data_IF_387182156989
#
_entry.id   IF_387182156989
#
_cell.length_a   1.000
_cell.length_b   1.000
_cell.length_c   1.000
_cell.angle_alpha   90.00
_cell.angle_beta   90.00
_cell.angle_gamma   90.00
#
_symmetry.space_group_name_H-M   'P 1'
#
loop_
_entity.id
_entity.type
_entity.pdbx_description
1 polymer ?
#
# COMPACT_ATOMS: atom_id res chain seq x y z
N UNK A 1 -7.46 2.85 -25.72
CA UNK A 1 -8.54 3.36 -26.86
C UNK A 1 -9.87 4.21 -26.64
N UNK A 2 -9.79 5.26 -26.39
CA UNK A 2 -11.01 6.30 -26.58
C UNK A 2 -12.10 5.91 -26.21
N UNK A 3 -12.76 6.30 -25.27
CA UNK A 3 -14.02 5.60 -24.52
C UNK A 3 -14.98 5.88 -25.49
N UNK A 4 -15.19 6.25 -26.92
CA UNK A 4 -16.15 5.70 -28.08
C UNK A 4 -15.69 5.14 -28.66
N UNK A 5 -14.51 4.08 -28.68
CA UNK A 5 -13.91 2.72 -29.12
C UNK A 5 -14.35 1.91 -28.02
N UNK A 6 -14.65 1.98 -26.95
CA UNK A 6 -15.02 0.69 -25.88
C UNK A 6 -16.37 0.60 -26.16
N UNK A 7 -17.50 1.81 -26.24
CA UNK A 7 -18.71 1.41 -26.49
C UNK A 7 -18.79 0.84 -27.82
N UNK A 8 -18.11 1.72 -28.94
CA UNK A 8 -18.32 0.57 -30.05
C UNK A 8 -18.20 -0.97 -29.82
N UNK A 9 -17.30 -1.61 -28.88
CA UNK A 9 -16.78 -2.81 -29.01
C UNK A 9 -17.69 -3.24 -27.94
N UNK A 10 -18.79 -3.05 -27.39
CA UNK A 10 -19.30 -3.77 -26.59
C UNK A 10 -20.85 -3.39 -27.24
N UNK A 11 -21.24 -3.15 -28.73
CA UNK A 11 -22.10 -3.06 -29.31
C UNK A 11 -24.02 -3.02 -28.69
N UNK A 12 -23.87 -1.72 -27.74
CA UNK A 12 -24.43 -1.23 -27.11
C UNK A 12 -25.64 -0.49 -27.44
N UNK A 13 -25.62 -0.92 -28.98
CA UNK A 13 -26.22 0.43 -30.18
C UNK A 13 -27.82 0.15 -30.43
N UNK A 14 -28.55 -0.44 -30.52
CA UNK A 14 -29.71 -0.76 -30.72
C UNK A 14 -30.93 -0.60 -29.60
N UNK A 15 -31.01 -0.42 -28.81
CA UNK A 15 -32.16 -0.50 -27.59
C UNK A 15 -32.22 0.70 -26.38
N UNK A 16 -31.23 1.75 -27.02
CA UNK A 16 -30.78 2.65 -25.58
C UNK A 16 -31.16 3.91 -26.25
N UNK A 17 -32.18 4.20 -27.60
CA UNK A 17 -32.63 5.68 -28.06
C UNK A 17 -33.63 6.36 -27.73
N UNK A 18 -34.40 5.16 -26.78
CA UNK A 18 -35.98 5.26 -26.82
C UNK A 18 -36.02 5.72 -25.21
N UNK A 19 -34.71 5.22 -24.45
CA UNK A 19 -34.26 5.38 -23.18
C UNK A 19 -33.47 6.69 -22.87
N UNK A 20 -33.11 6.98 -23.90
CA UNK A 20 -32.40 8.95 -23.77
C UNK A 20 -33.18 10.06 -23.59
N UNK A 21 -33.78 9.66 -24.32
CA UNK A 21 -34.75 11.56 -24.98
C UNK A 21 -35.51 11.90 -23.41
N UNK A 22 -35.57 10.94 -22.70
CA UNK A 22 -36.01 11.70 -21.41
C UNK A 22 -35.34 11.70 -20.09
N UNK A 23 -34.19 11.19 -20.43
CA UNK A 23 -32.77 11.67 -19.44
C UNK A 23 -31.79 12.68 -19.78
N UNK A 24 -32.04 13.49 -20.50
CA UNK A 24 -31.83 14.44 -21.15
C UNK A 24 -32.45 15.50 -20.25
N UNK A 25 -33.25 15.98 -19.96
CA UNK A 25 -34.78 16.80 -19.40
C UNK A 25 -34.06 17.15 -17.84
N UNK A 26 -33.26 16.19 -17.52
CA UNK A 26 -32.96 16.17 -16.04
C UNK A 26 -31.86 16.43 -15.86
N UNK A 27 -31.17 17.17 -17.03
CA UNK A 27 -29.12 18.15 -16.90
C UNK A 27 -29.36 18.78 -16.27
N UNK A 28 -29.84 18.56 -14.67
CA UNK A 28 -29.92 19.84 -14.21
C UNK A 28 -28.97 20.48 -13.67
N UNK A 29 -28.47 21.61 -13.96
CA UNK A 29 -27.21 22.43 -13.30
C UNK A 29 -26.19 21.66 -12.05
N UNK A 30 -25.37 21.14 -13.06
CA UNK A 30 -23.70 20.49 -12.30
C UNK A 30 -23.06 21.80 -11.94
N UNK A 31 -23.64 22.53 -10.65
CA UNK A 31 -22.92 23.68 -10.10
C UNK A 31 -21.06 23.26 -9.83
N UNK A 32 -20.71 23.14 -10.01
CA UNK A 32 -19.03 23.14 -10.25
C UNK A 32 -18.37 23.21 -9.03
N UNK A 33 -19.01 21.88 -7.94
CA UNK A 33 -18.28 22.20 -6.57
C UNK A 33 -16.78 21.28 -7.05
N UNK A 34 -15.89 22.46 -5.70
CA UNK A 34 -14.44 21.71 -5.95
C UNK A 34 -14.77 20.67 -4.98
N UNK A 35 -14.05 19.22 -6.43
CA UNK A 35 -13.41 18.00 -5.87
C UNK A 35 -12.20 18.02 -5.27
N UNK A 36 -12.12 18.12 -4.09
CA UNK A 36 -10.93 18.05 -3.72
C UNK A 36 -10.33 16.52 -3.49
N UNK A 37 -9.30 15.66 -4.36
CA UNK A 37 -9.37 14.65 -4.53
C UNK A 37 -8.11 14.28 -3.49
N UNK A 38 -8.53 13.30 -2.74
CA UNK A 38 -7.37 13.52 -1.81
C UNK A 38 -6.65 11.93 -2.13
N UNK A 39 -5.24 11.94 -2.96
CA UNK A 39 -4.72 11.02 -3.77
C UNK A 39 -4.23 10.09 -2.30
N UNK A 40 -5.02 9.26 -2.19
CA UNK A 40 -3.75 8.23 -1.10
C UNK A 40 -2.75 8.00 -2.14
N UNK A 41 -1.53 8.72 -1.43
CA UNK A 41 -0.65 7.88 -1.93
C UNK A 41 0.20 6.68 -1.46
N UNK A 42 -0.12 5.82 -2.50
CA UNK A 42 0.36 4.55 -2.47
C UNK A 42 1.78 4.31 -2.35
N UNK A 43 2.39 4.95 -1.23
CA UNK A 43 4.39 5.03 -0.76
C UNK A 43 4.85 3.47 -0.08
N UNK A 44 5.37 2.92 -1.05
CA UNK A 44 6.59 1.86 -0.05
C UNK A 44 6.89 2.41 1.29
N UNK A 45 6.56 1.05 2.02
CA UNK A 45 7.05 1.07 3.16
C UNK A 45 8.70 1.33 3.62
N UNK A 46 9.19 0.48 2.90
CA UNK A 46 10.71 0.64 3.00
C UNK A 46 11.32 1.34 1.98
N UNK A 47 11.29 1.60 0.62
CA UNK A 47 11.75 2.95 0.29
C UNK A 47 11.49 3.93 0.56
N UNK A 48 9.86 4.54 0.55
CA UNK A 48 9.31 5.44 0.65
C UNK A 48 9.27 6.23 -0.93
N UNK A 49 9.42 5.59 -1.61
CA UNK A 49 9.00 5.96 -3.11
C UNK A 49 7.69 5.26 -3.50
N UNK A 50 6.80 6.32 -4.27
CA UNK A 50 5.74 5.90 -4.95
C UNK A 50 5.44 4.83 -5.40
N UNK A 51 4.82 3.97 -4.93
CA UNK A 51 4.51 2.22 -5.53
C UNK A 51 3.42 3.09 -6.60
N UNK A 52 3.57 3.24 -7.82
CA UNK A 52 3.07 3.64 -8.77
C UNK A 52 2.87 2.22 -9.65
N UNK A 53 1.59 1.91 -10.50
CA UNK A 53 1.49 0.74 -11.41
C UNK A 53 0.88 -0.56 -10.99
N UNK A 54 0.98 -1.48 -11.72
CA UNK A 54 0.78 -3.07 -11.37
C UNK A 54 1.92 -3.94 -10.88
N UNK A 55 2.81 -3.02 -10.30
CA UNK A 55 4.21 -3.77 -10.05
C UNK A 55 4.17 -3.01 -8.39
N UNK A 56 3.24 -3.31 -7.37
CA UNK A 56 3.13 -3.30 -6.16
C UNK A 56 2.74 -4.80 -5.48
N UNK A 57 3.26 -4.85 -3.80
CA UNK A 57 2.83 -6.03 -3.38
C UNK A 57 2.02 -5.48 -2.30
N UNK A 58 1.10 -5.86 -1.71
CA UNK A 58 0.28 -5.37 -0.70
C UNK A 58 -0.26 -6.55 -0.22
N UNK A 59 0.19 -5.98 1.29
CA UNK A 59 -0.03 -7.29 2.29
C UNK A 59 -1.00 -7.83 2.72
N UNK A 60 -2.03 -8.95 2.58
CA UNK A 60 -3.08 -9.42 2.71
C UNK A 60 -3.92 -8.99 4.29
N UNK A 61 -3.13 -8.87 4.97
CA UNK A 61 -2.95 -8.47 6.55
C UNK A 61 -3.34 -7.52 6.94
N UNK A 62 -2.31 -6.61 6.82
CA UNK A 62 -2.15 -5.12 7.15
C UNK A 62 -2.41 -4.34 6.31
N UNK A 63 -2.91 -4.60 5.03
CA UNK A 63 -2.48 -3.08 3.89
C UNK A 63 -1.01 -2.50 3.51
N UNK A 64 -0.46 -2.87 4.10
CA UNK A 64 1.53 -2.55 3.68
C UNK A 64 1.52 -2.54 2.56
N UNK A 65 2.19 -1.83 1.97
CA UNK A 65 2.13 -1.61 0.49
C UNK A 65 3.76 -1.26 0.14
N UNK A 66 4.18 -2.45 -0.49
CA UNK A 66 5.61 -2.40 -1.04
C UNK A 66 5.85 -2.61 -2.70
N UNK A 67 6.56 -1.99 -3.11
CA UNK A 67 7.46 -1.49 -4.38
C UNK A 67 7.61 -3.44 -4.92
N UNK A 68 7.47 -3.85 -6.01
CA UNK A 68 8.25 -5.04 -6.40
C UNK A 68 9.47 -5.19 -6.14
N UNK A 69 10.43 -4.23 -6.12
CA UNK A 69 11.79 -4.82 -5.61
C UNK A 69 12.04 -4.87 -3.86
N UNK A 70 11.30 -4.38 -3.33
CA UNK A 70 11.36 -4.07 -1.82
C UNK A 70 10.76 -5.44 -1.40
N UNK A 71 9.65 -5.21 -1.65
CA UNK A 71 9.02 -7.05 -2.04
C UNK A 71 10.22 -7.93 -2.04
N UNK A 72 10.86 -8.02 -3.05
CA UNK A 72 11.76 -9.16 -3.44
C UNK A 72 12.43 -9.29 -2.20
N UNK A 73 13.21 -8.10 -1.87
CA UNK A 73 14.41 -8.04 -0.97
C UNK A 73 14.28 -8.33 0.55
N UNK A 74 12.87 -8.31 0.61
CA UNK A 74 12.29 -8.32 2.59
C UNK A 74 11.91 -9.56 1.89
N UNK A 75 11.52 -10.77 0.74
CA UNK A 75 11.38 -12.08 0.88
C UNK A 75 12.39 -12.90 1.16
N UNK A 76 13.49 -12.17 0.69
CA UNK A 76 14.85 -13.06 0.40
C UNK A 76 15.91 -12.92 1.93
N UNK A 77 15.55 -11.94 2.41
CA UNK A 77 16.35 -11.27 4.04
C UNK A 77 15.74 -12.17 4.90
N UNK A 78 14.32 -12.13 4.97
CA UNK A 78 13.14 -12.65 6.23
C UNK A 78 11.77 -13.05 5.96
N UNK A 79 11.87 -12.45 4.79
CA UNK A 79 10.00 -13.41 4.42
C UNK A 79 8.83 -12.72 5.47
N UNK A 80 9.33 -11.52 6.27
CA UNK A 80 8.19 -10.89 6.78
C UNK A 80 7.66 -9.77 6.34
N UNK A 81 6.43 -9.45 6.71
CA UNK A 81 5.77 -7.83 6.68
C UNK A 81 5.92 -7.67 7.76
N UNK A 82 7.24 -6.04 7.61
CA UNK A 82 7.34 -5.22 8.01
C UNK A 82 6.39 -4.18 9.16
N UNK A 83 5.03 -4.77 9.09
CA UNK A 83 4.07 -4.43 9.28
C UNK A 83 3.24 -5.22 10.69
N UNK A 84 3.29 -6.29 9.64
CA UNK A 84 2.36 -7.32 11.10
C UNK A 84 3.03 -8.32 11.08
N UNK A 85 3.96 -8.87 10.28
CA UNK A 85 4.74 -10.08 10.91
C UNK A 85 4.29 -10.98 9.85
N UNK A 86 3.70 -10.97 9.37
CA UNK A 86 2.83 -12.10 8.70
C UNK A 86 3.73 -12.23 7.25
N UNK A 87 3.99 -13.71 6.45
CA UNK A 87 4.53 -14.06 5.92
C UNK A 87 4.57 -13.45 4.24
N UNK A 88 5.19 -12.81 3.81
CA UNK A 88 5.12 -12.19 2.47
C UNK A 88 4.81 -13.36 1.25
N UNK A 89 5.91 -14.59 1.14
CA UNK A 89 5.59 -15.69 0.40
C UNK A 89 5.41 -16.75 1.40
N UNK A 90 4.66 -17.50 0.95
CA UNK A 90 3.55 -18.37 2.37
C UNK A 90 4.35 -19.90 1.93
N UNK A 91 4.96 -19.91 0.47
CA UNK A 91 5.82 -21.31 0.25
C UNK A 91 7.25 -21.25 0.80
N UNK A 92 8.08 -19.98 1.35
CA UNK A 92 9.62 -20.07 2.34
C UNK A 92 8.81 -19.98 3.30
N UNK A 93 10.52 -20.38 4.53
CA UNK A 93 10.31 -19.88 5.99
C UNK A 93 10.35 -18.29 5.85
N UNK A 94 9.83 -18.25 7.38
CA UNK A 94 10.27 -16.61 7.70
C UNK A 94 10.93 -16.88 8.66
N UNK A 95 11.54 -15.94 9.03
CA UNK A 95 12.66 -15.64 10.05
C UNK A 95 12.44 -14.09 10.34
N UNK A 96 11.29 -13.54 10.77
CA UNK A 96 11.55 -12.09 11.37
C UNK A 96 12.15 -11.66 12.13
N UNK A 97 12.90 -10.29 12.01
CA UNK A 97 13.59 -9.91 13.34
C UNK A 97 13.84 -10.00 14.91
N UNK A 98 14.45 -11.28 15.56
CA UNK A 98 14.62 -11.09 16.65
C UNK A 98 14.99 -9.78 17.85
N UNK A 99 14.00 -8.80 18.19
CA UNK A 99 14.41 -7.63 19.16
C UNK A 99 15.73 -8.48 19.93
N UNK A 100 16.91 -8.12 19.03
CA UNK A 100 17.92 -8.12 20.54
C UNK A 100 17.38 -7.03 21.86
N UNK A 101 17.39 -7.71 22.76
CA UNK A 101 17.02 -6.72 24.24
C UNK A 101 18.24 -6.06 23.93
N UNK A 102 18.40 -5.10 23.95
CA UNK A 102 20.34 -3.99 24.54
C UNK A 102 19.98 -4.23 25.95
N UNK A 103 20.65 -5.25 26.67
CA UNK A 103 20.74 -5.27 28.44
C UNK A 103 21.81 -4.25 28.38
N UNK A 104 21.85 -3.22 28.76
CA UNK A 104 22.55 -2.17 29.47
C UNK A 104 23.18 -2.18 30.60
N UNK A 105 23.61 -3.21 30.93
CA UNK A 105 24.00 -3.04 32.43
C UNK A 105 25.20 -2.23 32.53
N UNK A 106 24.34 -1.25 33.19
CA UNK A 106 25.35 -0.31 34.19
C UNK A 106 25.71 -0.51 35.61
N UNK A 107 27.53 -0.99 35.47
CA UNK A 107 27.52 -1.07 36.66
C UNK A 107 28.21 -0.01 37.15
N UNK A 108 27.66 0.25 38.38
CA UNK A 108 27.82 1.41 39.58
C UNK A 108 28.84 0.56 40.69
N UNK A 109 29.87 1.25 40.14
CA UNK A 109 31.57 1.25 40.68
C UNK A 109 31.07 2.06 41.87
N UNK A 110 31.09 1.39 43.38
CA UNK A 110 30.77 1.29 44.52
C UNK A 110 32.41 1.99 45.08
N UNK A 111 32.75 3.15 45.27
CA UNK A 111 33.90 3.50 45.85
C UNK A 111 33.87 3.73 47.15
N UNK A 112 34.05 2.66 47.97
CA UNK A 112 35.24 2.78 49.10
C UNK A 112 36.35 2.84 49.17
N UNK A 113 36.32 4.27 49.18
CA UNK A 113 37.69 4.53 49.75
C UNK A 113 38.06 4.55 51.11
N UNK A 114 38.84 3.39 51.67
CA UNK A 114 39.66 2.77 52.67
C UNK A 114 41.14 3.61 52.67
N UNK A 115 41.74 4.37 53.04
CA UNK A 115 43.13 4.19 53.07
C UNK A 115 43.27 5.55 54.43
N UNK A 116 43.68 4.50 55.47
CA UNK A 116 44.93 5.51 56.28
C UNK A 116 44.32 6.90 57.17
#
# INVERSE_FOLDING_TARGET
>A
APLSKRIKLARITEDLSSQFSKGIANMERVIEREVTVYNDLKTCIVCKGSAKGFNIYICPQCRSIYCKGCAKAVIEIENACWTCESPIDKTKPSQPFEKVEEKTKIEAKNSKKTHL
#
